data_IF_004652159544
#
_entry.id   IF_004652159544
#
_cell.length_a   1.000
_cell.length_b   1.000
_cell.length_c   1.000
_cell.angle_alpha   90.00
_cell.angle_beta   90.00
_cell.angle_gamma   90.00
#
_symmetry.space_group_name_H-M   'P 1'
#
loop_
_entity.id
_entity.type
_entity.pdbx_description
1 polymer ?
#
# COMPACT_ATOMS: atom_id res chain seq x y z
N UNK A 1 4.71 0.92 18.50
CA UNK A 1 4.88 2.17 17.53
C UNK A 1 6.11 1.80 16.61
N UNK A 2 6.24 0.86 16.25
CA UNK A 2 7.23 0.71 15.04
C UNK A 2 7.21 -0.08 13.77
N UNK A 3 5.69 -0.11 13.29
CA UNK A 3 5.53 -0.57 11.95
C UNK A 3 6.12 0.30 11.42
N UNK A 4 6.01 1.39 11.13
CA UNK A 4 6.35 2.93 10.26
C UNK A 4 8.03 2.64 10.17
N UNK A 5 8.97 2.28 10.89
CA UNK A 5 10.04 1.95 11.15
C UNK A 5 10.65 0.82 10.59
N UNK A 6 9.80 -0.26 10.93
CA UNK A 6 9.94 -1.56 10.03
C UNK A 6 9.86 -1.65 8.55
N UNK A 7 9.09 -0.53 7.93
CA UNK A 7 8.96 -0.57 6.52
C UNK A 7 9.75 0.08 6.33
N UNK A 8 10.35 1.55 7.14
CA UNK A 8 11.20 2.49 6.41
C UNK A 8 12.62 1.33 6.36
N UNK A 9 13.09 0.89 7.44
CA UNK A 9 14.27 0.26 7.39
C UNK A 9 14.41 -1.19 5.91
N UNK A 10 13.16 -1.77 5.28
CA UNK A 10 13.06 -2.33 4.71
C UNK A 10 12.99 -2.01 2.65
N UNK A 11 11.95 -0.81 2.99
CA UNK A 11 11.57 -0.03 1.58
C UNK A 11 12.53 1.38 1.34
N UNK A 12 13.25 2.01 2.34
CA UNK A 12 13.85 2.97 2.01
C UNK A 12 14.99 2.73 0.90
N UNK A 13 14.45 3.64 -0.01
CA UNK A 13 16.02 3.65 -1.20
C UNK A 13 15.78 2.59 -1.80
N UNK A 14 14.94 1.83 -2.15
CA UNK A 14 14.60 0.83 -3.09
C UNK A 14 14.48 1.01 -4.13
N UNK A 15 14.95 0.46 -5.50
CA UNK A 15 14.84 0.85 -6.91
C UNK A 15 12.60 0.40 -7.45
N UNK A 16 12.47 0.60 -7.65
CA UNK A 16 11.08 0.89 -7.90
C UNK A 16 10.85 1.02 -9.14
N UNK A 17 9.89 0.60 -10.68
CA UNK A 17 9.50 1.18 -11.82
C UNK A 17 8.60 2.62 -11.34
N UNK A 18 8.72 3.03 -10.51
CA UNK A 18 8.12 4.41 -10.30
C UNK A 18 7.87 4.37 -8.77
N UNK A 19 7.65 6.00 -8.65
CA UNK A 19 7.46 6.45 -6.86
C UNK A 19 6.15 5.57 -6.26
N UNK A 20 6.55 4.82 -5.47
CA UNK A 20 6.08 4.53 -3.96
C UNK A 20 5.43 5.24 -3.16
N UNK A 21 4.47 5.38 -2.25
CA UNK A 21 4.35 6.17 -1.07
C UNK A 21 3.55 5.33 -0.05
N UNK A 22 4.07 5.34 1.18
CA UNK A 22 3.73 4.34 2.04
C UNK A 22 3.47 5.22 3.22
N UNK A 23 1.93 4.86 4.03
CA UNK A 23 1.48 5.66 5.28
C UNK A 23 1.23 4.71 5.96
N UNK A 24 2.20 4.94 7.65
CA UNK A 24 0.81 3.96 8.61
C UNK A 24 0.22 4.87 9.38
N UNK A 25 -0.77 4.82 10.06
CA UNK A 25 -1.74 5.44 11.04
C UNK A 25 -1.99 4.10 11.89
N UNK A 26 -1.76 4.50 13.11
CA UNK A 26 -1.94 3.17 14.21
C UNK A 26 -3.43 3.75 14.78
N UNK A 27 -4.33 4.56 14.31
CA UNK A 27 -6.04 4.33 14.26
C UNK A 27 -6.16 4.99 13.68
N UNK A 28 -7.58 4.86 13.19
CA UNK A 28 -8.98 4.99 12.10
C UNK A 28 -8.76 6.27 11.58
N UNK A 29 -8.24 7.05 12.32
CA UNK A 29 -8.47 8.62 12.40
C UNK A 29 -7.18 9.02 11.00
N UNK A 30 -6.40 8.38 10.48
CA UNK A 30 -5.90 8.58 9.29
C UNK A 30 -4.72 9.75 9.55
N UNK A 31 -4.46 9.83 10.25
CA UNK A 31 -3.29 11.68 10.68
C UNK A 31 -1.76 11.01 9.86
N UNK A 32 -2.14 10.04 9.34
CA UNK A 32 -0.82 9.71 7.77
C UNK A 32 -1.35 9.84 6.92
N UNK A 33 -2.50 10.31 6.44
CA UNK A 33 -3.21 10.17 5.15
C UNK A 33 -3.15 9.29 4.55
N UNK A 34 -3.63 7.95 5.04
CA UNK A 34 -2.92 6.66 4.49
C UNK A 34 -4.23 6.30 3.19
N UNK A 35 -5.59 7.30 3.11
CA UNK A 35 -6.25 7.04 2.00
C UNK A 35 -5.38 7.64 0.96
N UNK A 36 -4.70 8.42 0.60
CA UNK A 36 -4.08 9.38 -0.44
C UNK A 36 -2.56 8.69 -0.70
N UNK A 37 -1.93 7.45 -0.07
CA UNK A 37 -0.63 6.70 -0.48
C UNK A 37 -0.96 5.57 -1.58
N UNK A 38 0.02 5.03 -1.99
CA UNK A 38 -0.33 4.12 -2.64
C UNK A 38 0.10 3.35 -2.01
N UNK A 39 0.45 2.50 -0.56
CA UNK A 39 0.67 1.82 0.54
C UNK A 39 0.22 2.64 1.63
N UNK A 40 -1.32 2.10 2.26
CA UNK A 40 -1.92 2.46 3.46
C UNK A 40 -2.04 1.41 4.43
N UNK A 41 -1.36 1.58 5.65
CA UNK A 41 -1.81 0.88 6.91
C UNK A 41 -2.75 1.29 7.94
N UNK A 42 -3.87 1.07 8.49
CA UNK A 42 -4.85 1.83 9.33
C UNK A 42 -5.00 0.65 10.57
N UNK A 43 -4.38 1.07 11.61
CA UNK A 43 -4.84 0.50 13.10
C UNK A 43 -6.35 0.45 13.12
N UNK A 44 -6.49 -0.58 13.12
CA UNK A 44 -7.90 -0.66 14.04
C UNK A 44 -8.05 -2.29 15.59
N UNK A 45 -9.30 -2.07 16.31
CA UNK A 45 -9.27 -3.04 17.14
C UNK A 45 -9.30 -4.47 16.58
N UNK A 46 -9.28 -4.95 15.23
CA UNK A 46 -9.12 -6.03 15.07
C UNK A 46 -7.71 -6.72 14.37
N UNK A 47 -6.52 -5.36 14.74
CA UNK A 47 -5.69 -5.25 14.01
C UNK A 47 -5.62 -4.24 12.62
N UNK A 48 -4.64 -4.68 11.70
CA UNK A 48 -4.14 -4.08 10.51
C UNK A 48 -5.62 -3.68 9.33
N UNK A 49 -5.41 -2.94 8.66
CA UNK A 49 -6.30 -2.66 7.72
C UNK A 49 -5.57 -1.93 6.50
N UNK A 50 -5.49 -2.78 5.51
CA UNK A 50 -4.35 -2.42 4.03
C UNK A 50 -5.25 -1.53 3.34
N UNK A 51 -4.73 -0.60 2.61
CA UNK A 51 -5.27 0.31 1.72
C UNK A 51 -4.28 0.29 0.83
N UNK A 52 -5.18 0.21 -0.66
CA UNK A 52 -4.18 0.56 -1.76
C UNK A 52 -4.40 1.69 -2.90
N UNK A 53 -3.65 1.77 -3.99
CA UNK A 53 -3.80 2.73 -5.01
C UNK A 53 -4.19 4.37 -4.81
N UNK A 54 -3.65 4.51 -3.60
CA UNK A 54 -4.05 6.08 -3.58
C UNK A 54 -2.98 7.30 -3.84
N UNK A 55 -3.45 7.92 -3.92
CA UNK A 55 -2.83 9.31 -4.83
C UNK A 55 -2.74 10.74 -4.69
N UNK A 56 -2.02 11.22 -3.76
CA UNK A 56 -2.28 13.13 -3.65
C UNK A 56 -1.58 13.66 -4.81
N UNK A 57 -1.44 13.08 -5.62
CA UNK A 57 -1.34 14.08 -6.74
C UNK A 57 -1.56 14.86 -7.92
N UNK A 58 -1.11 14.95 -8.99
CA UNK A 58 -1.78 16.06 -9.99
C UNK A 58 -3.01 15.53 -9.95
N UNK A 59 -3.31 13.72 -10.55
CA UNK A 59 -4.27 13.05 -10.79
C UNK A 59 -5.00 12.43 -9.65
N UNK A 60 -5.65 13.33 -8.57
CA UNK A 60 -6.18 12.86 -7.19
C UNK A 60 -6.47 11.25 -7.19
N UNK A 61 -6.65 10.15 -6.41
CA UNK A 61 -7.15 8.74 -6.19
C UNK A 61 -6.95 8.68 -4.70
N UNK A 62 -8.21 8.22 -4.20
CA UNK A 62 -8.52 7.53 -2.97
C UNK A 62 -8.19 5.85 -3.47
N UNK A 63 -7.32 5.39 -2.02
CA UNK A 63 -6.89 4.40 -1.93
C UNK A 63 -8.33 3.34 -1.93
N UNK A 64 -8.53 2.42 -2.06
CA UNK A 64 -9.29 1.09 -1.71
C UNK A 64 -8.85 0.51 -0.70
N UNK A 65 -9.66 -0.38 0.01
CA UNK A 65 -9.32 -1.92 0.76
C UNK A 65 -9.04 -2.72 0.18
N UNK A 66 -8.09 -3.43 0.48
CA UNK A 66 -7.65 -4.82 -0.10
C UNK A 66 -8.03 -5.72 1.16
N UNK A 67 -7.87 -5.81 2.39
CA UNK A 67 -7.98 -6.54 3.06
C UNK A 67 -7.87 -5.82 4.91
N UNK A 68 -8.24 -6.89 5.86
CA UNK A 68 -8.65 -6.61 6.99
C UNK A 68 -8.15 -7.47 8.14
N UNK A 69 -8.24 -6.96 9.60
CA UNK A 69 -7.86 -7.92 10.74
C UNK A 69 -6.63 -8.60 10.47
N UNK A 70 -5.32 -8.20 9.97
CA UNK A 70 -3.97 -8.69 10.00
C UNK A 70 -3.08 -8.59 11.15
N UNK A 71 -2.36 -9.48 11.72
CA UNK A 71 -1.48 -9.13 12.86
C UNK A 71 -0.01 -8.58 12.36
N UNK A 72 0.89 -7.75 13.02
CA UNK A 72 2.03 -7.19 12.20
C UNK A 72 3.07 -8.05 10.99
N UNK A 73 2.72 -9.38 11.43
CA UNK A 73 3.55 -10.19 10.33
C UNK A 73 3.07 -10.40 9.30
N UNK A 74 1.30 -10.46 9.10
CA UNK A 74 0.40 -10.51 7.94
C UNK A 74 0.34 -9.51 7.07
N UNK A 75 0.60 -8.16 8.11
CA UNK A 75 0.46 -7.05 7.28
C UNK A 75 2.36 -6.82 6.79
N UNK A 76 3.24 -7.07 6.84
CA UNK A 76 4.33 -6.60 6.02
C UNK A 76 4.44 -7.38 5.29
N UNK A 77 4.03 -8.67 5.13
CA UNK A 77 4.07 -10.03 4.18
C UNK A 77 2.76 -9.42 3.30
N UNK A 78 1.95 -9.12 3.12
CA UNK A 78 1.11 -8.35 2.55
C UNK A 78 1.20 -7.14 1.35
N UNK A 79 2.31 -6.02 2.52
CA UNK A 79 2.92 -5.07 1.53
C UNK A 79 4.36 -5.95 0.53
N UNK A 80 4.43 -6.60 0.67
CA UNK A 80 5.87 -7.41 0.44
C UNK A 80 5.49 -7.88 -0.78
N UNK A 81 3.86 -8.89 -1.05
CA UNK A 81 3.35 -9.13 -1.97
C UNK A 81 2.77 -7.91 -2.73
N UNK A 82 2.59 -6.91 -2.57
CA UNK A 82 2.13 -5.57 -3.35
C UNK A 82 3.62 -4.48 -4.03
N UNK A 83 4.70 -5.50 -3.27
CA UNK A 83 5.60 -4.80 -3.69
C UNK A 83 6.17 -5.17 -4.64
N UNK A 84 6.00 -6.62 -4.54
CA UNK A 84 6.38 -7.23 -5.98
C UNK A 84 5.51 -7.54 -7.37
N UNK A 85 4.13 -6.92 -6.81
CA UNK A 85 3.07 -7.03 -7.58
C UNK A 85 3.01 -5.73 -8.87
N UNK A 86 3.82 -4.76 -8.10
CA UNK A 86 4.06 -3.09 -8.21
C UNK A 86 5.17 -3.71 -9.29
N UNK A 87 6.54 -4.22 -9.16
CA UNK A 87 7.87 -4.52 -9.82
C UNK A 87 7.27 -5.50 -10.77
N UNK A 88 6.44 -6.32 -11.07
CA UNK A 88 5.97 -7.17 -11.84
C UNK A 88 4.85 -6.48 -12.99
N UNK A 89 4.31 -5.74 -12.64
CA UNK A 89 3.33 -5.68 -13.55
C UNK A 89 3.45 -3.88 -13.73
N UNK A 90 4.10 -2.96 -13.04
CA UNK A 90 3.97 -1.17 -13.68
C UNK A 90 4.43 -1.17 -14.88
N UNK A 91 4.43 -0.04 -15.60
CA UNK A 91 5.38 0.37 -16.57
C UNK A 91 6.21 0.85 -16.00
N UNK A 92 7.14 1.60 -16.96
CA UNK A 92 8.57 2.82 -16.50
C UNK A 92 7.64 4.13 -16.01
N UNK A 93 7.77 4.79 -14.87
CA UNK A 93 7.08 6.10 -14.14
C UNK A 93 5.71 6.12 -13.76
N UNK A 94 5.15 4.44 -14.10
CA UNK A 94 3.84 4.45 -13.18
C UNK A 94 3.41 4.31 -12.04
N UNK A 95 2.32 4.77 -11.39
CA UNK A 95 1.86 5.02 -10.34
C UNK A 95 1.21 3.85 -9.64
N UNK A 96 1.20 2.86 -8.51
CA UNK A 96 0.63 1.72 -7.83
C UNK A 96 -0.94 1.87 -8.75
N UNK A 97 -1.63 2.92 -7.87
CA UNK A 97 -3.33 3.62 -8.61
C UNK A 97 -3.23 3.65 -9.93
N UNK A 98 -2.39 3.36 -10.94
CA UNK A 98 -2.67 3.44 -12.28
C UNK A 98 -2.58 2.22 -12.84
N UNK A 99 -1.60 1.32 -11.89
CA UNK A 99 -1.56 -0.45 -12.54
C UNK A 99 -2.61 -0.83 -12.15
N UNK A 100 -3.46 -0.79 -10.67
CA UNK A 100 -4.80 -0.91 -10.67
C UNK A 100 -5.93 -0.39 -11.54
N UNK A 101 -5.89 0.84 -11.67
CA UNK A 101 -6.99 0.83 -13.02
C UNK A 101 -6.76 0.30 -14.07
N UNK A 102 -5.48 0.16 -14.84
CA UNK A 102 -5.30 -0.66 -16.05
C UNK A 102 -5.60 -1.92 -15.64
N UNK A 103 -5.17 -2.40 -14.57
CA UNK A 103 -5.36 -4.39 -14.68
C UNK A 103 -6.38 -4.78 -13.62
N UNK A 104 -7.14 -3.76 -13.07
CA UNK A 104 -8.48 -3.79 -12.29
C UNK A 104 -7.36 -4.28 -11.07
N UNK A 105 -8.47 -4.12 -9.41
CA UNK A 105 -8.31 -4.58 -8.50
C UNK A 105 -8.55 -5.62 -8.23
N UNK A 106 -9.05 -6.57 -8.40
CA UNK A 106 -9.01 -8.18 -8.59
C UNK A 106 -7.93 -8.82 -9.15
N UNK A 107 -7.49 -8.27 -9.94
CA UNK A 107 -5.67 -8.77 -10.30
C UNK A 107 -4.84 -8.78 -9.52
N UNK A 108 -4.65 -7.70 -8.55
CA UNK A 108 -4.03 -7.02 -7.30
C UNK A 108 -4.51 -7.99 -6.10
N UNK A 109 -5.76 -8.06 -5.72
CA UNK A 109 -6.61 -9.50 -5.02
C UNK A 109 -6.25 -10.76 -5.28
N UNK A 110 -5.90 -11.12 -6.26
CA UNK A 110 -5.73 -12.54 -6.92
C UNK A 110 -4.08 -12.71 -6.70
N UNK A 111 -2.95 -11.75 -6.78
CA UNK A 111 -2.33 -11.86 -6.47
C UNK A 111 -1.46 -11.62 -5.16
N UNK A 112 -2.29 -11.21 -4.26
CA UNK A 112 -1.67 -10.72 -2.89
C UNK A 112 -2.60 -11.82 -1.68
N UNK A 113 -3.53 -12.67 -2.21
CA UNK A 113 -4.26 -13.74 -1.93
C UNK A 113 -3.25 -14.80 -1.39
#
# INVERSE_FOLDING_TARGET
MGMGLKLDEKYHGMELPGKLKMGVSGCPFQCAETAIKDIGLQGTAKGWRVLVGGCGGARPRLSEPLTEGLDDTQATATIEKIVEYFKANAKPNERLGRVIDRLGIDHLKQAVA
#
